data_IF_669854061990
#
_entry.id   IF_669854061990
#
_cell.length_a   1.000
_cell.length_b   1.000
_cell.length_c   1.000
_cell.angle_alpha   90.00
_cell.angle_beta   90.00
_cell.angle_gamma   90.00
#
_symmetry.space_group_name_H-M   'P 1'
#
loop_
_entity.id
_entity.type
_entity.pdbx_description
1 polymer ?
#
# COMPACT_ATOMS: atom_id res chain seq x y z
N UNK A 1 -20.28 -5.06 -18.60
CA UNK A 1 -20.36 -6.27 -19.46
C UNK A 1 -18.81 -6.55 -19.54
N UNK A 2 -17.91 -5.65 -20.28
CA UNK A 2 -16.51 -6.18 -20.84
C UNK A 2 -15.66 -6.63 -19.63
N UNK A 3 -15.59 -5.89 -18.66
CA UNK A 3 -14.33 -6.80 -17.64
C UNK A 3 -14.87 -8.29 -17.18
N UNK A 4 -16.10 -8.79 -17.57
CA UNK A 4 -16.77 -9.87 -17.34
C UNK A 4 -15.73 -11.28 -18.40
N UNK A 5 -15.72 -10.28 -18.93
CA UNK A 5 -15.67 -11.40 -20.34
C UNK A 5 -13.87 -11.43 -20.98
N UNK A 6 -13.36 -10.63 -20.65
CA UNK A 6 -12.17 -9.94 -20.64
C UNK A 6 -10.95 -11.09 -20.05
N UNK A 7 -10.03 -11.55 -21.04
CA UNK A 7 -9.15 -12.60 -20.95
C UNK A 7 -7.98 -12.08 -19.58
N UNK A 8 -7.90 -10.47 -20.05
CA UNK A 8 -6.66 -9.78 -19.34
C UNK A 8 -6.80 -9.04 -17.94
N UNK A 9 -8.36 -9.36 -17.12
CA UNK A 9 -8.70 -8.54 -16.13
C UNK A 9 -8.91 -9.68 -15.27
N UNK A 10 -8.44 -9.51 -14.17
CA UNK A 10 -8.28 -10.51 -12.66
C UNK A 10 -9.49 -9.85 -12.03
N UNK A 11 -9.98 -8.90 -11.93
CA UNK A 11 -10.75 -8.91 -10.84
C UNK A 11 -11.55 -7.56 -11.80
N UNK A 12 -13.01 -7.70 -11.05
CA UNK A 12 -14.04 -6.55 -11.27
C UNK A 12 -14.38 -5.87 -9.60
N UNK A 13 -14.09 -4.52 -10.07
CA UNK A 13 -14.36 -3.61 -9.39
C UNK A 13 -15.27 -2.84 -9.16
N UNK A 14 -15.85 -2.64 -7.65
CA UNK A 14 -16.63 -1.63 -7.63
C UNK A 14 -16.34 -0.74 -6.15
N UNK A 15 -16.32 0.34 -7.11
CA UNK A 15 -16.56 1.81 -6.02
C UNK A 15 -17.60 1.70 -5.37
N UNK A 16 -18.39 1.60 -4.15
CA UNK A 16 -19.57 2.07 -3.22
C UNK A 16 -19.54 2.74 -2.21
N UNK A 17 -20.81 3.40 -2.05
CA UNK A 17 -20.69 4.48 -1.31
C UNK A 17 -22.57 4.25 -1.44
N UNK A 18 -23.02 4.88 0.00
CA UNK A 18 -24.16 5.20 0.45
C UNK A 18 -24.98 6.02 -0.27
N UNK A 19 -25.85 5.76 -1.13
CA UNK A 19 -26.38 6.86 -2.02
C UNK A 19 -28.22 6.37 -2.37
N UNK A 20 -28.32 7.23 -3.75
CA UNK A 20 -29.86 6.24 -4.60
C UNK A 20 -29.64 5.83 -5.82
N UNK A 21 -30.30 4.74 -6.03
CA UNK A 21 -30.53 4.48 -7.46
C UNK A 21 -31.54 5.73 -8.41
N UNK A 22 -31.15 5.86 -9.82
CA UNK A 22 -32.11 6.31 -10.56
C UNK A 22 -33.72 5.54 -10.25
N UNK A 23 -33.79 4.63 -9.99
CA UNK A 23 -35.16 3.86 -10.09
C UNK A 23 -35.75 4.21 -8.33
N UNK A 24 -35.22 4.86 -7.69
CA UNK A 24 -36.28 5.73 -6.53
C UNK A 24 -35.66 4.92 -5.43
N UNK A 25 -34.84 4.00 -4.89
CA UNK A 25 -34.16 3.21 -4.07
C UNK A 25 -33.60 4.69 -3.45
N UNK A 26 -33.83 4.74 -1.72
CA UNK A 26 -32.65 5.78 -1.48
C UNK A 26 -31.94 5.37 -0.15
N UNK A 27 -30.98 5.48 0.75
CA UNK A 27 -30.12 4.84 1.64
C UNK A 27 -29.63 3.45 1.43
N UNK A 28 -29.21 3.45 0.47
CA UNK A 28 -28.73 1.75 0.28
C UNK A 28 -27.28 2.05 -0.80
N UNK A 29 -26.24 1.28 -0.24
CA UNK A 29 -25.14 0.90 -1.00
C UNK A 29 -25.37 0.94 -2.72
N UNK A 30 -24.95 1.73 -3.32
CA UNK A 30 -24.68 2.15 -4.73
C UNK A 30 -23.42 1.52 -5.57
N UNK A 31 -23.20 1.71 -6.55
CA UNK A 31 -21.89 1.74 -7.69
C UNK A 31 -21.73 3.00 -7.57
N UNK A 32 -21.35 3.88 -7.10
CA UNK A 32 -20.98 5.05 -7.43
C UNK A 32 -19.28 5.53 -6.90
N UNK A 33 -18.56 6.69 -7.68
CA UNK A 33 -17.27 7.15 -6.93
C UNK A 33 -17.88 8.07 -6.91
N UNK A 34 -17.39 9.26 -5.67
CA UNK A 34 -17.56 10.99 -5.20
C UNK A 34 -16.86 11.61 -6.32
N UNK A 35 -17.87 12.94 -7.36
CA UNK A 35 -18.74 13.29 -6.10
C UNK A 35 -19.99 12.71 -6.64
N UNK A 36 -20.38 11.46 -7.17
CA UNK A 36 -21.20 10.98 -7.82
C UNK A 36 -22.29 10.68 -6.33
N UNK A 37 -23.34 10.72 -6.05
CA UNK A 37 -24.04 9.88 -4.70
C UNK A 37 -25.23 9.47 -5.35
N UNK A 38 -25.56 9.03 -6.68
CA UNK A 38 -26.51 8.53 -7.32
C UNK A 38 -26.47 7.32 -8.37
N UNK A 39 -26.46 6.33 -8.69
CA UNK A 39 -26.06 5.14 -9.09
C UNK A 39 -27.61 4.92 -10.35
N UNK A 40 -27.30 4.34 -11.39
CA UNK A 40 -28.40 2.73 -12.11
C UNK A 40 -28.73 1.63 -11.56
N UNK A 41 -27.44 1.45 -10.81
CA UNK A 41 -27.30 -0.09 -10.46
C UNK A 41 -26.82 0.38 -8.96
N UNK A 42 -27.42 -0.26 -7.73
CA UNK A 42 -27.06 -0.75 -6.49
C UNK A 42 -26.47 -1.61 -5.99
N UNK A 43 -25.57 -1.90 -5.23
CA UNK A 43 -24.27 -2.77 -5.22
C UNK A 43 -24.97 -4.33 -5.30
N UNK A 44 -26.37 -4.42 -4.48
CA UNK A 44 -27.50 -5.68 -4.49
C UNK A 44 -27.59 -6.19 -5.76
N UNK A 45 -28.03 -5.33 -6.54
CA UNK A 45 -27.83 -5.85 -8.03
C UNK A 45 -26.63 -6.28 -8.82
N UNK A 46 -25.71 -5.42 -8.49
CA UNK A 46 -24.12 -5.87 -8.85
C UNK A 46 -24.06 -6.91 -8.66
N UNK A 47 -24.31 -7.57 -7.38
CA UNK A 47 -23.32 -8.72 -7.00
C UNK A 47 -23.99 -9.91 -7.40
N UNK A 48 -25.59 -9.72 -7.32
CA UNK A 48 -26.16 -10.92 -8.19
C UNK A 48 -25.85 -10.88 -9.66
N UNK A 49 -25.70 -10.46 -10.61
CA UNK A 49 -25.14 -10.35 -11.93
C UNK A 49 -23.83 -10.81 -12.16
N UNK A 50 -22.69 -10.39 -11.02
CA UNK A 50 -21.79 -10.37 -11.40
C UNK A 50 -21.49 -12.31 -10.58
N UNK A 51 -22.55 -12.16 -9.75
CA UNK A 51 -21.92 -14.03 -9.06
C UNK A 51 -23.03 -14.65 -10.04
N UNK A 52 -23.61 -14.53 -10.86
CA UNK A 52 -24.59 -15.46 -12.09
C UNK A 52 -23.52 -15.74 -13.20
N UNK A 53 -22.77 -14.33 -13.37
CA UNK A 53 -21.61 -14.78 -14.11
C UNK A 53 -20.77 -15.57 -14.15
N UNK A 54 -20.29 -16.74 -15.27
CA UNK A 54 -19.97 -17.84 -15.32
C UNK A 54 -18.32 -17.26 -15.60
N UNK A 55 -17.55 -16.77 -14.36
CA UNK A 55 -16.24 -16.20 -14.74
C UNK A 55 -15.91 -16.58 -13.30
N UNK A 56 -14.30 -16.40 -13.16
CA UNK A 56 -13.21 -17.10 -12.03
C UNK A 56 -12.56 -15.63 -11.49
N UNK A 57 -13.38 -14.63 -11.73
CA UNK A 57 -12.67 -13.04 -11.35
C UNK A 57 -12.90 -12.98 -10.25
N UNK A 58 -11.88 -12.38 -9.50
CA UNK A 58 -12.05 -11.49 -8.04
C UNK A 58 -13.14 -10.49 -8.36
N UNK A 59 -13.20 -10.46 -6.66
CA UNK A 59 -13.71 -9.05 -6.57
C UNK A 59 -13.42 -8.27 -5.84
N UNK A 60 -13.26 -6.73 -6.20
CA UNK A 60 -12.37 -5.62 -5.45
C UNK A 60 -13.69 -4.62 -5.05
N UNK A 61 -14.04 -4.61 -3.48
CA UNK A 61 -14.98 -3.67 -2.93
C UNK A 61 -14.23 -2.30 -2.78
N UNK A 62 -14.63 -1.65 -3.29
CA UNK A 62 -13.55 -0.46 -3.07
C UNK A 62 -14.70 0.76 -2.41
N UNK A 63 -15.00 0.31 -1.20
CA UNK A 63 -15.47 1.53 -0.14
C UNK A 63 -15.06 2.96 -0.19
N UNK A 64 -16.24 4.09 -0.13
CA UNK A 64 -15.81 5.26 -0.53
C UNK A 64 -16.54 5.97 0.93
N UNK A 65 -17.33 5.04 1.62
CA UNK A 65 -17.77 5.52 3.29
C UNK A 65 -17.99 4.27 4.06
N UNK A 66 -18.06 4.42 5.48
CA UNK A 66 -18.08 3.37 6.18
C UNK A 66 -19.92 2.78 6.33
N UNK A 67 -20.72 3.80 6.40
CA UNK A 67 -22.32 3.52 5.94
C UNK A 67 -22.25 2.08 5.45
N UNK A 68 -21.74 1.99 3.74
CA UNK A 68 -21.70 0.73 3.18
C UNK A 68 -21.62 -0.82 3.29
N UNK A 69 -20.80 -0.26 4.35
CA UNK A 69 -19.38 -1.90 4.34
C UNK A 69 -20.13 -2.90 5.00
N UNK A 70 -21.06 -2.35 6.31
CA UNK A 70 -21.76 -3.54 7.12
C UNK A 70 -23.14 -3.95 6.10
N UNK A 71 -23.81 -3.63 5.56
CA UNK A 71 -25.12 -4.07 4.32
C UNK A 71 -23.78 -4.82 3.38
N UNK A 72 -22.80 -4.22 2.61
CA UNK A 72 -22.34 -4.94 1.25
C UNK A 72 -21.79 -6.39 1.76
N UNK A 73 -21.49 -6.32 3.46
CA UNK A 73 -20.76 -7.54 3.68
C UNK A 73 -21.94 -8.98 4.17
N UNK A 74 -23.13 -8.31 4.40
CA UNK A 74 -24.48 -8.83 4.37
C UNK A 74 -24.69 -9.65 3.78
N UNK A 75 -25.07 -9.04 2.39
CA UNK A 75 -25.31 -9.11 1.08
C UNK A 75 -24.37 -10.13 0.55
N UNK A 76 -23.08 -10.03 0.67
CA UNK A 76 -21.44 -10.89 -0.35
C UNK A 76 -22.43 -12.32 0.50
N UNK A 77 -22.77 -12.64 2.10
CA UNK A 77 -22.78 -14.04 2.72
C UNK A 77 -23.96 -14.28 2.40
N UNK A 78 -25.34 -13.77 1.96
CA UNK A 78 -26.06 -14.47 1.28
C UNK A 78 -26.04 -14.94 -0.26
N UNK A 79 -24.94 -14.70 -0.70
CA UNK A 79 -24.94 -15.03 -2.11
C UNK A 79 -23.70 -16.62 -2.02
N UNK A 80 -24.16 -17.58 -1.60
CA UNK A 80 -23.56 -18.85 -1.91
C UNK A 80 -22.56 -19.18 -2.72
N UNK A 81 -22.58 -18.67 -3.98
CA UNK A 81 -21.83 -18.79 -5.20
C UNK A 81 -20.20 -17.78 -4.37
N UNK A 82 -20.47 -16.90 -3.89
CA UNK A 82 -19.14 -15.90 -3.09
C UNK A 82 -18.09 -16.70 -2.52
N UNK A 83 -18.64 -18.09 -1.80
CA UNK A 83 -17.70 -18.48 -0.70
C UNK A 83 -16.46 -18.57 -1.53
N UNK A 84 -16.30 -18.85 -3.02
CA UNK A 84 -15.05 -19.74 -3.91
C UNK A 84 -14.44 -18.32 -4.38
N UNK A 85 -14.98 -17.36 -4.33
CA UNK A 85 -14.48 -16.27 -5.15
C UNK A 85 -13.27 -15.45 -4.53
N UNK A 86 -12.10 -14.74 -4.56
CA UNK A 86 -11.18 -14.36 -4.49
C UNK A 86 -12.30 -12.56 -4.16
N UNK A 87 -12.12 -11.93 -2.83
CA UNK A 87 -12.91 -11.16 -1.99
C UNK A 87 -11.86 -10.25 -1.62
N UNK A 88 -11.84 -9.12 -2.36
CA UNK A 88 -10.84 -7.71 -1.79
C UNK A 88 -11.93 -6.82 -0.68
N UNK A 89 -11.69 -6.55 0.15
CA UNK A 89 -12.05 -5.23 0.69
C UNK A 89 -11.25 -4.20 0.89
N UNK A 90 -11.37 -2.92 -0.20
CA UNK A 90 -10.51 -2.14 -0.17
C UNK A 90 -11.59 -0.80 0.04
N UNK A 91 -10.50 -0.36 1.42
CA UNK A 91 -10.77 1.18 2.06
C UNK A 91 -9.39 1.99 1.90
N UNK A 92 -9.70 3.37 1.77
CA UNK A 92 -8.40 4.48 2.12
C UNK A 92 -8.75 4.73 3.62
N UNK A 93 -8.54 4.41 4.71
CA UNK A 93 -8.67 3.70 6.11
C UNK A 93 -7.56 5.24 6.69
N UNK A 94 -6.70 5.63 5.91
CA UNK A 94 -5.39 6.03 6.19
C UNK A 94 -5.17 7.93 5.84
N UNK A 95 -4.30 9.01 6.29
CA UNK A 95 -4.19 10.23 5.88
C UNK A 95 -3.13 9.91 4.93
N UNK A 96 -2.86 10.24 3.46
CA UNK A 96 -1.66 9.36 2.90
C UNK A 96 -1.07 11.48 2.61
N UNK A 97 0.00 10.63 1.42
CA UNK A 97 0.56 11.85 0.38
C UNK A 97 -0.76 13.21 -0.04
N UNK A 98 -0.21 14.03 -0.49
CA UNK A 98 -0.64 14.81 -1.16
C UNK A 98 -1.66 15.81 -0.62
N UNK A 99 -1.25 16.37 0.74
CA UNK A 99 -2.16 16.83 1.65
C UNK A 99 -3.97 17.00 1.08
N UNK A 100 -4.35 15.32 1.90
CA UNK A 100 -5.85 15.51 2.13
C UNK A 100 -5.90 15.57 3.41
N UNK A 101 -7.32 15.62 3.32
CA UNK A 101 -7.87 16.35 4.68
C UNK A 101 -8.37 15.02 5.53
N UNK A 102 -9.06 14.12 5.23
CA UNK A 102 -8.99 13.20 6.20
C UNK A 102 -9.01 11.77 5.29
N UNK A 103 -9.18 10.37 5.63
CA UNK A 103 -9.76 9.37 5.17
C UNK A 103 -11.08 8.95 4.91
N UNK A 104 -10.82 8.40 3.84
CA UNK A 104 -12.32 7.85 3.21
C UNK A 104 -13.08 7.21 3.73
N UNK A 105 -12.66 6.16 5.20
CA UNK A 105 -13.26 5.86 5.39
C UNK A 105 -12.96 5.44 7.11
N UNK A 106 -13.82 5.14 8.09
CA UNK A 106 -12.99 5.05 9.13
C UNK A 106 -12.53 3.69 9.47
N UNK A 107 -11.18 3.88 9.87
CA UNK A 107 -10.46 2.74 10.07
C UNK A 107 -10.85 2.12 11.51
N UNK A 108 -11.15 2.23 12.28
CA UNK A 108 -11.39 1.51 13.29
C UNK A 108 -13.15 0.81 13.19
N UNK A 109 -13.77 1.03 12.60
CA UNK A 109 -15.45 0.63 11.99
C UNK A 109 -14.66 -0.29 11.01
N UNK A 110 -14.04 0.42 9.64
CA UNK A 110 -13.68 -0.68 8.55
C UNK A 110 -13.57 -2.33 9.16
N UNK A 111 -12.14 -1.98 10.02
CA UNK A 111 -11.13 -3.21 10.23
C UNK A 111 -11.73 -4.26 11.29
N UNK A 112 -13.32 -3.43 12.45
CA UNK A 112 -14.16 -4.26 13.04
C UNK A 112 -14.95 -5.01 11.93
N UNK A 113 -15.39 -4.44 11.54
CA UNK A 113 -16.74 -5.21 10.18
C UNK A 113 -15.84 -5.81 9.44
N UNK A 114 -14.70 -5.53 8.97
CA UNK A 114 -13.88 -6.71 8.11
C UNK A 114 -13.21 -7.96 8.92
N UNK A 115 -12.95 -7.67 10.06
CA UNK A 115 -12.28 -8.84 10.68
C UNK A 115 -13.60 -9.65 11.60
N UNK A 116 -14.45 -9.09 11.73
CA UNK A 116 -15.95 -9.80 11.73
C UNK A 116 -16.62 -10.42 10.51
N UNK A 117 -15.92 -10.34 9.44
CA UNK A 117 -16.78 -11.06 8.53
C UNK A 117 -16.19 -12.89 8.45
N UNK A 118 -17.36 -13.71 8.48
CA UNK A 118 -16.96 -14.81 8.20
C UNK A 118 -15.95 -15.30 6.79
N UNK A 119 -16.26 -14.10 5.81
CA UNK A 119 -15.91 -14.52 4.45
C UNK A 119 -14.45 -14.82 4.40
N UNK A 120 -14.05 -15.12 3.44
CA UNK A 120 -12.64 -15.44 3.47
C UNK A 120 -12.36 -14.17 2.22
N UNK A 121 -11.43 -13.10 2.79
CA UNK A 121 -11.17 -12.08 2.32
C UNK A 121 -9.34 -11.60 2.16
N UNK A 122 -9.30 -11.01 1.62
CA UNK A 122 -7.37 -9.54 1.53
C UNK A 122 -8.15 -8.59 1.74
N UNK A 123 -7.43 -8.32 2.58
CA UNK A 123 -7.45 -6.18 3.12
C UNK A 123 -6.54 -5.76 2.19
N UNK A 124 -7.33 -4.61 1.24
CA UNK A 124 -6.87 -3.63 0.37
C UNK A 124 -6.97 -2.49 1.08
N UNK A 125 -5.75 -2.04 2.30
CA UNK A 125 -6.30 -0.93 2.70
C UNK A 125 -5.10 -0.08 2.45
N UNK A 126 -5.76 1.54 2.44
CA UNK A 126 -5.03 2.38 1.69
C UNK A 126 -4.91 3.60 2.33
N UNK A 127 -4.32 4.40 1.54
CA UNK A 127 -4.60 6.17 1.95
C UNK A 127 -5.23 6.76 1.11
N UNK A 128 -6.34 8.11 1.47
CA UNK A 128 -6.75 8.93 0.32
C UNK A 128 -5.27 9.93 -0.04
N UNK A 129 -5.12 10.25 -1.19
CA UNK A 129 -4.12 11.05 -1.68
C UNK A 129 -4.73 12.20 -2.41
N UNK A 130 -3.72 13.63 -1.90
CA UNK A 130 -4.06 14.73 -2.76
C UNK A 130 -3.40 15.29 -3.79
N UNK A 131 -3.10 16.28 -4.61
CA UNK A 131 -2.81 16.94 -5.64
C UNK A 131 -1.25 17.13 -5.20
N UNK A 132 -0.99 17.38 -4.00
CA UNK A 132 0.16 18.23 -3.57
C UNK A 132 1.52 16.58 -4.04
N UNK A 133 2.75 17.49 -4.20
CA UNK A 133 4.08 16.67 -5.08
C UNK A 133 4.55 15.72 -4.12
N UNK A 134 4.47 16.32 -2.40
CA UNK A 134 4.76 14.88 -1.59
C UNK A 134 4.84 13.82 -1.89
N UNK A 135 5.47 12.75 -2.05
CA UNK A 135 5.38 10.79 -1.73
C UNK A 135 4.79 10.36 -0.52
N UNK A 136 4.83 9.24 -0.25
CA UNK A 136 4.49 8.09 0.51
C UNK A 136 5.68 8.69 1.84
N UNK A 137 5.84 8.97 3.27
CA UNK A 137 6.83 9.45 3.77
C UNK A 137 6.75 7.98 4.96
N UNK A 138 7.77 8.44 5.66
CA UNK A 138 8.20 7.22 6.58
C UNK A 138 6.83 7.60 7.91
N UNK A 139 6.45 8.28 8.32
CA UNK A 139 5.33 8.64 9.30
C UNK A 139 3.96 7.49 8.40
N UNK A 140 3.52 7.83 6.90
CA UNK A 140 2.57 7.50 6.68
C UNK A 140 2.65 5.42 6.61
N UNK A 141 3.71 5.46 6.71
CA UNK A 141 3.99 3.90 6.22
C UNK A 141 4.32 3.39 7.85
N UNK A 142 4.44 3.86 8.77
CA UNK A 142 4.79 3.50 10.15
C UNK A 142 3.38 3.50 10.84
N UNK A 143 2.35 4.54 10.59
CA UNK A 143 0.74 4.44 10.85
C UNK A 143 0.30 3.52 10.67
N UNK A 144 0.45 2.99 9.16
CA UNK A 144 0.10 1.51 8.58
C UNK A 144 0.44 0.51 9.39
N UNK A 145 1.73 0.48 9.77
CA UNK A 145 2.42 -0.40 10.59
C UNK A 145 1.98 -0.73 11.77
N UNK A 146 1.42 0.34 12.57
CA UNK A 146 0.88 0.65 13.75
C UNK A 146 -0.43 -0.20 13.65
N UNK A 147 -0.98 0.08 12.61
CA UNK A 147 -2.72 -0.18 12.37
C UNK A 147 -2.39 -2.13 12.23
N UNK A 148 -1.69 -2.30 11.44
CA UNK A 148 -1.75 -3.88 11.01
C UNK A 148 -1.10 -4.62 12.12
N UNK A 149 -0.08 -4.60 13.07
CA UNK A 149 -0.09 -5.25 14.10
C UNK A 149 -1.24 -5.88 14.87
N UNK A 150 -2.49 -5.03 14.55
CA UNK A 150 -3.58 -5.39 15.32
C UNK A 150 -4.42 -6.81 14.77
N UNK A 151 -3.94 -7.01 12.93
CA UNK A 151 -4.48 -7.93 11.98
C UNK A 151 -3.73 -9.03 12.50
N UNK A 152 -4.75 -10.23 12.39
CA UNK A 152 -4.47 -11.84 12.14
C UNK A 152 -3.38 -11.52 11.38
N UNK A 153 -2.32 -12.61 11.85
CA UNK A 153 -1.05 -12.49 10.78
C UNK A 153 -1.48 -13.45 9.39
N UNK A 154 -2.57 -14.69 10.00
CA UNK A 154 -2.93 -15.28 8.92
C UNK A 154 -3.95 -14.47 7.43
N UNK A 155 -4.36 -12.85 8.17
CA UNK A 155 -4.80 -12.10 7.03
C UNK A 155 -4.08 -11.68 5.68
N UNK A 156 -4.42 -12.09 4.59
CA UNK A 156 -3.15 -11.56 3.25
C UNK A 156 -3.51 -9.98 3.30
N UNK A 157 -2.72 -9.03 2.77
CA UNK A 157 -3.12 -7.99 2.86
C UNK A 157 -2.02 -6.74 1.63
N UNK A 158 -3.03 -6.11 0.58
CA UNK A 158 -2.23 -5.63 -0.52
C UNK A 158 -2.34 -3.84 0.35
N UNK A 159 -1.74 -3.05 -0.08
CA UNK A 159 -1.07 -1.43 0.60
C UNK A 159 -1.51 -1.10 -1.30
N UNK A 160 -2.76 -0.59 -1.35
CA UNK A 160 -3.23 0.71 -2.92
C UNK A 160 -2.09 1.55 -2.51
N UNK A 161 -1.79 1.72 -3.30
CA UNK A 161 -0.46 3.07 -3.28
C UNK A 161 -0.50 3.53 -4.88
N UNK A 162 -0.39 5.19 -5.05
CA UNK A 162 -0.84 6.58 -5.94
C UNK A 162 1.03 6.26 -6.76
N UNK A 163 1.17 5.70 -7.79
CA UNK A 163 2.25 5.46 -8.95
C UNK A 163 3.20 6.97 -8.90
N UNK A 164 2.20 8.08 -9.18
CA UNK A 164 2.91 9.10 -8.56
C UNK A 164 3.36 9.91 -7.22
N UNK A 165 3.37 8.86 -6.52
CA UNK A 165 3.53 9.38 -4.77
C UNK A 165 4.95 8.24 -4.53
N UNK A 166 5.11 7.51 -5.40
CA UNK A 166 5.85 6.19 -4.85
C UNK A 166 7.03 6.97 -4.18
N UNK A 167 7.59 6.38 -2.86
CA UNK A 167 8.72 6.28 -2.05
C UNK A 167 9.54 5.13 -1.90
N UNK A 168 10.68 4.39 -2.38
CA UNK A 168 11.18 3.32 -2.18
C UNK A 168 11.46 2.78 -1.01
N UNK A 169 12.23 3.44 0.12
CA UNK A 169 12.62 3.30 1.55
C UNK A 169 11.50 3.06 2.22
N UNK A 170 10.49 4.20 2.22
CA UNK A 170 9.11 3.80 3.40
C UNK A 170 8.34 2.46 2.83
N UNK A 171 7.84 2.73 1.47
CA UNK A 171 7.27 1.48 1.15
C UNK A 171 7.63 0.16 1.10
N UNK A 172 8.80 -0.09 1.08
CA UNK A 172 10.11 -0.91 0.69
C UNK A 172 10.09 -1.66 2.43
N UNK A 173 9.99 -0.98 3.68
CA UNK A 173 9.93 -0.98 4.93
C UNK A 173 8.33 -1.69 5.00
N UNK A 174 7.28 -0.87 4.55
CA UNK A 174 5.92 -1.74 4.55
C UNK A 174 6.09 -3.38 4.50
N UNK A 175 5.82 -3.38 2.89
CA UNK A 175 5.88 -4.99 2.13
C UNK A 175 6.88 -5.42 2.67
N UNK A 176 8.32 -5.15 3.04
CA UNK A 176 9.39 -6.12 3.61
C UNK A 176 8.89 -6.73 5.12
N UNK A 177 7.96 -6.23 5.65
CA UNK A 177 7.92 -6.49 7.07
C UNK A 177 7.32 -8.40 7.01
N UNK A 178 5.96 -8.34 6.36
CA UNK A 178 5.44 -9.86 6.43
C UNK A 178 5.60 -10.49 4.93
N UNK A 179 5.59 -11.62 4.68
CA UNK A 179 5.17 -12.05 3.39
C UNK A 179 4.20 -12.24 2.74
N UNK A 180 2.90 -12.32 3.09
CA UNK A 180 1.80 -11.85 2.82
C UNK A 180 1.20 -10.68 2.85
N UNK A 181 2.30 -9.45 2.54
CA UNK A 181 1.92 -8.43 2.32
C UNK A 181 2.16 -8.15 0.73
N UNK A 182 1.53 -7.22 -0.15
CA UNK A 182 1.79 -6.74 -1.07
C UNK A 182 1.68 -5.16 -1.70
N UNK A 183 2.12 -4.97 -2.53
CA UNK A 183 1.80 -3.49 -3.09
C UNK A 183 0.27 -3.88 -4.18
N UNK A 184 -0.53 -2.95 -4.25
CA UNK A 184 -1.14 -2.70 -5.45
C UNK A 184 -1.13 -1.13 -5.98
N UNK A 185 -0.16 -0.97 -6.84
CA UNK A 185 -0.06 0.48 -7.78
C UNK A 185 -0.85 1.03 -8.93
N UNK A 186 -1.78 1.93 -8.32
CA UNK A 186 -2.56 2.46 -9.15
C UNK A 186 -2.36 3.84 -9.68
N UNK A 187 -3.24 4.14 -10.80
CA UNK A 187 -2.26 5.22 -11.48
C UNK A 187 -3.97 6.26 -12.16
N UNK A 188 -3.73 7.15 -11.74
CA UNK A 188 -5.02 8.01 -12.36
C UNK A 188 -4.69 8.71 -14.56
N UNK A 189 -5.28 8.69 -15.21
CA UNK A 189 -4.81 8.70 -16.72
C UNK A 189 -4.32 10.19 -16.53
N UNK A 190 -4.55 10.94 -15.74
CA UNK A 190 -3.77 12.78 -15.15
C UNK A 190 -2.50 12.59 -14.75
N UNK A 191 -2.35 11.75 -14.00
CA UNK A 191 -1.18 11.56 -13.10
C UNK A 191 0.11 11.54 -14.01
N UNK A 192 0.91 12.11 -13.84
CA UNK A 192 2.31 12.38 -14.21
C UNK A 192 3.58 11.45 -13.65
N UNK A 193 3.54 10.61 -13.92
CA UNK A 193 4.50 9.53 -12.75
C UNK A 193 5.84 9.55 -13.22
N UNK A 194 6.79 9.30 -12.53
CA UNK A 194 7.75 8.71 -12.61
C UNK A 194 8.03 7.52 -12.33
N UNK A 195 8.80 6.50 -13.35
CA UNK A 195 8.71 4.84 -12.73
C UNK A 195 9.97 4.29 -12.05
N UNK A 196 10.94 5.38 -12.19
CA UNK A 196 11.61 4.52 -11.15
C UNK A 196 11.55 3.39 -9.75
N UNK A 197 11.11 4.72 -9.06
CA UNK A 197 10.05 4.08 -8.03
C UNK A 197 9.69 3.13 -7.95
N UNK A 198 8.47 2.55 -9.14
CA UNK A 198 8.27 1.83 -9.27
C UNK A 198 8.75 0.25 -9.49
N UNK A 199 10.23 0.93 -10.69
CA UNK A 199 11.08 -0.51 -11.42
C UNK A 199 11.71 -0.99 -9.74
N UNK A 200 12.43 0.09 -8.89
CA UNK A 200 12.77 -0.82 -8.00
C UNK A 200 11.67 -1.37 -7.11
N UNK A 201 10.71 -0.97 -6.86
CA UNK A 201 9.64 -2.21 -5.71
C UNK A 201 9.21 -3.67 -6.42
N UNK A 202 9.15 -3.52 -7.69
CA UNK A 202 8.91 -3.95 -8.65
C UNK A 202 10.38 -5.66 -8.59
N UNK A 203 10.89 -5.23 -8.75
CA UNK A 203 12.45 -6.08 -8.43
C UNK A 203 12.87 -6.12 -7.33
N UNK A 204 12.88 -5.35 -6.63
CA UNK A 204 13.29 -5.68 -4.49
C UNK A 204 12.13 -7.08 -4.24
N UNK A 205 10.91 -7.17 -4.65
CA UNK A 205 9.51 -7.35 -3.93
C UNK A 205 9.25 -8.41 -5.50
N UNK A 206 9.88 -9.29 -6.08
CA UNK A 206 8.99 -10.12 -7.08
C UNK A 206 8.06 -11.16 -7.08
N UNK A 207 6.69 -10.71 -7.56
CA UNK A 207 5.81 -11.17 -7.68
C UNK A 207 4.47 -10.88 -6.04
N UNK A 208 5.16 -9.51 -5.84
CA UNK A 208 4.15 -8.75 -4.62
C UNK A 208 3.86 -7.34 -4.85
N UNK A 209 4.18 -6.82 -5.56
CA UNK A 209 3.51 -5.34 -6.46
C UNK A 209 2.69 -5.47 -8.00
N UNK A 210 1.40 -5.69 -7.67
CA UNK A 210 0.53 -5.32 -8.40
C UNK A 210 0.23 -4.15 -8.95
N UNK A 211 -0.08 -4.38 -10.64
CA UNK A 211 -0.59 -3.14 -11.04
C UNK A 211 -1.71 -2.74 -11.44
N UNK A 212 -3.05 -1.67 -11.34
CA UNK A 212 -3.25 -0.92 -11.29
C UNK A 212 -3.19 0.34 -12.53
N UNK A 213 -2.88 -0.37 -13.86
CA UNK A 213 -2.72 0.98 -14.74
C UNK A 213 -3.59 1.01 -15.51
N UNK A 214 -3.47 2.50 -16.68
CA UNK A 214 -3.88 2.41 -17.63
C UNK A 214 -3.11 1.80 -18.75
N UNK A 215 -3.52 1.31 -19.50
CA UNK A 215 -2.73 0.82 -20.69
C UNK A 215 -1.62 1.35 -21.49
N UNK A 216 -2.03 3.24 -21.31
CA UNK A 216 -0.34 3.47 -21.64
C UNK A 216 0.48 3.96 -20.46
N UNK A 217 0.27 4.28 -19.48
CA UNK A 217 0.98 4.06 -18.15
C UNK A 217 1.40 2.60 -18.41
N UNK A 218 1.09 1.42 -18.07
CA UNK A 218 1.45 0.56 -18.25
C UNK A 218 2.61 -0.13 -19.24
N UNK A 219 2.03 0.02 -20.28
CA UNK A 219 3.01 0.48 -21.58
C UNK A 219 4.54 1.15 -21.16
N UNK A 220 4.19 2.08 -20.94
CA UNK A 220 5.75 2.94 -20.45
C UNK A 220 6.44 2.64 -19.65
N UNK A 221 5.47 1.76 -18.38
CA UNK A 221 6.18 1.07 -17.42
C UNK A 221 7.20 -0.20 -17.57
N UNK A 222 6.46 -0.75 -18.60
CA UNK A 222 7.10 -1.97 -19.11
C UNK A 222 8.44 -1.51 -20.15
N UNK A 223 7.95 -0.71 -20.88
CA UNK A 223 9.17 -0.01 -22.01
C UNK A 223 10.99 0.56 -20.38
N UNK A 224 10.24 0.92 -19.64
CA UNK A 224 11.41 1.67 -18.90
C UNK A 224 12.16 0.28 -17.86
N UNK A 225 10.86 -0.55 -17.58
CA UNK A 225 11.47 -1.50 -16.64
C UNK A 225 12.93 -2.60 -17.73
N UNK A 226 12.48 -2.52 -18.93
CA UNK A 226 13.30 -3.10 -19.98
C UNK A 226 14.81 -2.38 -20.23
N UNK A 227 14.32 -1.13 -20.39
CA UNK A 227 15.85 -0.31 -20.34
C UNK A 227 16.67 0.26 -19.24
N UNK A 228 16.12 0.17 -18.30
CA UNK A 228 16.90 -0.03 -16.93
C UNK A 228 17.89 -1.10 -16.55
N UNK A 229 18.90 -1.42 -17.08
CA UNK A 229 19.57 -2.47 -16.68
C UNK A 229 20.08 -2.91 -15.29
N UNK A 230 20.38 -1.47 -14.49
CA UNK A 230 21.01 -1.40 -13.23
C UNK A 230 20.05 -0.49 -12.31
N UNK A 231 18.93 -1.07 -11.23
CA UNK A 231 18.68 0.32 -10.35
C UNK A 231 19.22 -0.74 -9.26
N UNK A 232 20.24 -0.02 -8.87
CA UNK A 232 21.23 -0.95 -7.48
C UNK A 232 19.80 -0.30 -6.45
N UNK A 233 19.90 -1.35 -5.55
CA UNK A 233 18.71 -1.20 -4.22
C UNK A 233 19.92 -1.81 -3.70
N UNK A 234 20.81 -1.26 -2.26
CA UNK A 234 21.91 -2.03 -1.53
C UNK A 234 20.69 -2.56 -0.31
N UNK A 235 21.24 -3.79 -0.01
CA UNK A 235 20.69 -4.38 0.70
C UNK A 235 21.07 -4.36 1.94
N UNK A 236 20.48 -3.97 3.33
CA UNK A 236 21.36 -4.05 4.57
C UNK A 236 21.17 -5.67 5.22
N UNK A 237 22.79 -5.79 5.82
CA UNK A 237 23.01 -7.03 6.06
C UNK A 237 22.32 -6.87 8.03
N UNK A 238 22.03 -7.78 8.54
CA UNK A 238 21.72 -7.55 9.71
C UNK A 238 22.18 -6.82 10.82
N UNK A 239 21.97 -5.82 11.94
CA UNK A 239 23.27 -5.26 12.22
C UNK A 239 23.30 -5.89 13.61
N UNK A 240 24.56 -6.19 14.28
CA UNK A 240 25.31 -6.84 15.39
C UNK A 240 24.61 -5.72 16.57
N UNK A 241 23.29 -6.66 16.58
CA UNK A 241 23.00 -5.75 18.34
C UNK A 241 23.08 -4.84 18.81
N UNK A 242 21.45 -4.27 19.05
CA UNK A 242 21.17 -3.46 19.73
C UNK A 242 19.24 -3.43 20.02
N UNK A 243 18.42 -4.04 21.48
CA UNK A 243 17.39 -4.37 21.58
C UNK A 243 16.35 -3.52 20.42
N UNK A 244 16.70 -2.42 20.05
CA UNK A 244 15.72 -1.51 20.15
C UNK A 244 15.76 -0.87 18.32
N UNK A 245 16.34 -1.93 17.63
CA UNK A 245 16.54 -1.91 15.76
C UNK A 245 15.88 -2.88 15.41
N UNK A 246 14.32 -2.42 14.29
CA UNK A 246 14.27 -3.05 13.51
C UNK A 246 14.65 -3.34 12.12
N UNK A 247 14.93 -4.04 11.68
CA UNK A 247 15.85 -4.49 10.16
C UNK A 247 14.58 -4.94 9.55
N UNK A 248 14.84 -3.98 8.12
CA UNK A 248 14.35 -4.85 7.21
C UNK A 248 15.52 -4.71 6.00
N UNK A 249 14.86 -5.15 4.61
CA UNK A 249 15.93 -5.96 3.42
C UNK A 249 16.96 -4.68 3.28
N UNK A 250 16.26 -3.11 3.00
CA UNK A 250 16.56 -1.93 2.90
C UNK A 250 16.87 -0.85 3.65
N UNK A 251 16.51 -0.95 4.76
CA UNK A 251 16.20 0.24 5.86
C UNK A 251 16.61 -0.26 7.34
N UNK A 252 17.21 0.27 7.88
CA UNK A 252 17.01 0.17 9.49
C UNK A 252 16.52 1.13 9.81
N UNK A 253 15.23 0.60 10.81
CA UNK A 253 14.49 1.83 11.87
C UNK A 253 14.82 1.68 13.60
N UNK A 254 15.68 2.56 14.08
CA UNK A 254 16.31 2.74 15.13
C UNK A 254 15.12 3.36 16.30
N UNK A 255 14.82 2.48 17.34
CA UNK A 255 13.75 3.66 18.29
C UNK A 255 15.12 3.83 19.60
N UNK A 256 15.00 5.23 19.64
CA UNK A 256 15.91 5.61 20.68
C UNK A 256 17.38 5.49 20.24
N UNK A 257 17.76 6.09 21.51
CA UNK A 257 19.55 6.21 21.75
C UNK A 257 20.30 4.43 21.85
N UNK A 258 21.84 4.64 20.81
CA UNK A 258 22.41 3.62 20.39
C UNK A 258 23.18 3.56 19.59
N UNK A 259 24.02 3.01 19.58
CA UNK A 259 25.41 2.69 18.45
C UNK A 259 24.79 1.54 17.83
N UNK A 260 24.53 1.44 16.29
CA UNK A 260 24.21 1.25 15.26
C UNK A 260 25.73 0.77 14.07
N UNK A 261 25.88 -0.18 13.90
CA UNK A 261 26.86 -0.95 12.90
C UNK A 261 25.85 -1.33 11.72
N UNK A 262 25.97 -0.36 10.19
CA UNK A 262 25.18 -1.21 8.78
C UNK A 262 26.27 -1.62 8.09
N UNK A 263 25.67 -2.58 7.94
CA UNK A 263 26.56 -3.03 6.30
C UNK A 263 25.69 -3.65 5.38
N UNK A 264 26.39 -3.01 3.91
CA UNK A 264 25.48 -3.43 3.13
C UNK A 264 26.37 -4.65 2.35
N UNK A 265 25.50 -4.95 1.07
CA UNK A 265 26.14 -6.16 -0.02
C UNK A 265 26.96 -5.88 -0.56
N UNK A 266 27.06 -4.78 -0.88
CA UNK A 266 28.11 -3.66 -1.83
C UNK A 266 28.29 -2.58 -1.31
N UNK A 267 29.31 -1.58 -1.88
CA UNK A 267 29.62 -0.43 -1.39
C UNK A 267 28.65 0.60 -1.68
N UNK A 268 28.00 1.41 -0.99
CA UNK A 268 27.12 2.37 -1.33
C UNK A 268 27.28 3.31 -0.51
N UNK A 269 26.52 4.62 -0.35
CA UNK A 269 26.65 5.83 0.60
C UNK A 269 25.07 5.36 1.35
N UNK A 270 25.67 6.06 2.58
CA UNK A 270 24.10 5.78 3.90
C UNK A 270 24.10 6.98 3.76
N UNK A 271 22.44 7.18 3.78
CA UNK A 271 21.43 8.44 4.08
C UNK A 271 20.26 7.83 5.51
N UNK A 272 19.92 9.12 5.68
CA UNK A 272 18.99 9.00 7.12
C UNK A 272 18.13 10.06 7.09
N UNK A 273 17.01 9.66 7.31
CA UNK A 273 15.52 10.93 8.01
C UNK A 273 15.24 10.74 9.02
N UNK A 274 15.40 11.60 9.53
CA UNK A 274 14.51 11.31 11.10
C UNK A 274 12.84 12.08 11.17
N UNK A 275 12.48 10.43 11.57
CA UNK A 275 11.03 10.25 11.44
C UNK A 275 10.10 11.22 12.81
N UNK A 276 11.04 11.37 13.83
CA UNK A 276 11.01 12.42 15.14
C UNK A 276 11.62 13.12 15.09
N UNK A 277 10.84 14.51 15.74
CA UNK A 277 11.90 15.89 15.80
C UNK A 277 12.75 15.90 17.31
N UNK A 278 12.75 14.43 18.19
CA UNK A 278 13.61 14.39 19.51
C UNK A 278 15.01 13.46 19.18
N UNK A 279 15.40 13.50 18.19
CA UNK A 279 16.74 12.57 17.79
C UNK A 279 17.42 13.29 17.04
N UNK A 280 18.77 13.25 17.83
CA UNK A 280 19.92 13.41 17.49
C UNK A 280 21.10 12.83 16.79
N UNK A 281 22.25 12.70 15.90
CA UNK A 281 22.29 11.41 15.31
C UNK A 281 24.16 12.08 14.94
N UNK A 282 24.58 11.59 15.77
CA UNK A 282 26.24 12.10 15.46
C UNK A 282 27.24 10.53 15.20
N UNK A 283 27.17 10.75 13.64
CA UNK A 283 28.04 9.84 12.57
C UNK A 283 29.61 10.09 12.73
N UNK A 284 30.13 9.21 13.44
CA UNK A 284 31.65 9.19 12.98
C UNK A 284 31.95 8.36 11.88
N UNK A 285 32.47 8.51 10.62
CA UNK A 285 32.53 7.91 9.24
C UNK A 285 34.03 7.54 9.56
N UNK A 286 34.42 6.57 10.41
CA UNK A 286 35.76 5.96 9.94
C UNK A 286 36.18 5.88 8.52
N UNK A 287 36.42 7.02 7.99
CA UNK A 287 37.45 7.01 6.44
C UNK A 287 36.71 7.94 5.82
N UNK A 288 37.42 9.25 5.67
CA UNK A 288 37.53 10.35 4.48
C UNK A 288 36.74 10.38 3.26
N UNK A 289 35.93 11.14 3.09
CA UNK A 289 35.16 11.73 2.06
C UNK A 289 33.74 11.01 1.66
N UNK A 290 33.44 11.24 0.37
CA UNK A 290 32.04 10.65 -0.19
C UNK A 290 32.56 9.09 -1.10
N UNK A 291 32.64 8.60 -0.30
CA UNK A 291 33.84 7.27 -0.79
C UNK A 291 32.69 5.88 -0.49
N UNK A 292 31.74 4.96 -1.42
CA UNK A 292 31.14 4.09 -1.28
C UNK A 292 31.26 3.01 -0.39
N UNK A 293 30.88 2.86 0.92
CA UNK A 293 31.26 2.00 2.33
C UNK A 293 30.76 0.68 2.26
N UNK A 294 30.62 -0.49 2.36
CA UNK A 294 30.32 -1.83 2.82
C UNK A 294 29.47 -1.45 4.43
N UNK A 295 30.32 -1.03 5.12
CA UNK A 295 30.61 -0.95 7.00
C UNK A 295 29.97 0.43 7.09
N UNK A 296 29.34 1.07 8.06
CA UNK A 296 29.00 2.27 8.47
C UNK A 296 28.57 2.22 9.97
N UNK A 297 29.46 3.09 11.07
CA UNK A 297 29.10 3.47 12.18
C UNK A 297 28.46 4.52 12.62
N UNK A 298 27.43 4.55 13.42
CA UNK A 298 26.45 5.57 14.01
C UNK A 298 26.25 5.58 15.50
N UNK A 299 26.49 6.73 16.18
CA UNK A 299 25.74 6.92 17.57
C UNK A 299 24.46 7.69 16.95
N UNK A 300 23.28 7.28 17.78
CA UNK A 300 21.85 7.94 18.07
C UNK A 300 21.82 8.10 19.40
N UNK A 301 21.50 9.83 19.63
CA UNK A 301 21.19 10.31 20.93
C UNK A 301 19.38 10.41 20.86
N UNK A 302 18.97 10.51 21.73
CA UNK A 302 17.43 10.69 22.29
C UNK A 302 16.61 9.73 22.24
N UNK A 303 15.21 9.92 21.91
CA UNK A 303 13.93 9.27 22.28
C UNK A 303 13.43 8.85 21.20
N UNK A 304 13.49 9.23 19.92
CA UNK A 304 12.71 9.70 19.04
C UNK A 304 13.25 8.30 17.52
N UNK A 305 12.57 8.01 16.81
CA UNK A 305 13.15 7.09 15.84
C UNK A 305 13.83 7.98 14.76
N UNK A 306 14.67 7.03 13.84
CA UNK A 306 15.28 7.48 12.75
C UNK A 306 15.29 6.38 11.54
N UNK A 307 14.98 6.16 10.54
CA UNK A 307 15.60 5.50 9.50
C UNK A 307 16.69 6.07 8.91
N UNK A 308 17.69 4.62 8.34
CA UNK A 308 18.55 4.38 8.27
C UNK A 308 18.52 3.37 6.79
N UNK A 309 19.09 4.01 5.52
CA UNK A 309 19.49 3.33 4.61
C UNK A 309 19.97 3.18 3.79
N UNK A 310 20.77 2.51 2.69
CA UNK A 310 21.83 2.64 1.81
C UNK A 310 21.57 3.59 0.55
N UNK A 311 22.01 4.35 -0.10
CA UNK A 311 22.01 5.09 -1.52
C UNK A 311 23.06 4.89 -2.09
N UNK A 312 22.87 4.74 -3.72
CA UNK A 312 24.43 5.34 -4.41
C UNK A 312 25.24 6.35 -4.17
#
# INVERSE_FOLDING_TARGET
MDAISSETVNFIEADILMGGTKSGLHDVPIMAHPPDNSSDISFAEWIEIASEAETSKGLKLDFKDIESVEPCLRKLQEIKKNSDREIWLNADILIGPGSPKRPAVDRARFLALAGASPLKHTLSIGWTTGAASAGYSWRNVLEMLAVIEKIPESTAITFPVRLSKLSFYPLAVLIGSEKNYSLTVWSSLEDSPSYLELIRLYRAFPGRVFLDLPVSQQAEFERELMSVENVPCPRIAAPQADTKIRVFPYTIVSEGAGEITLKSDRPCTFRWDRIDENVRVEGHQENSGPKPLTEFRLRVEGTGRIAFYPTH
#
